data_IF_249644346358
#
_entry.id   IF_249644346358
#
_cell.length_a   1.000
_cell.length_b   1.000
_cell.length_c   1.000
_cell.angle_alpha   90.00
_cell.angle_beta   90.00
_cell.angle_gamma   90.00
#
_symmetry.space_group_name_H-M   'P 1'
#
loop_
_entity.id
_entity.type
_entity.pdbx_description
1 polymer ?
#
# COMPACT_ATOMS: atom_id res chain seq x y z
N UNK A 1 26.27 0.12 23.06
CA UNK A 1 25.73 -0.47 22.21
C UNK A 1 25.79 0.37 20.91
N UNK A 2 26.20 -0.26 19.80
CA UNK A 2 26.46 0.27 18.75
C UNK A 2 25.67 0.61 18.51
N UNK A 3 25.25 1.95 17.40
CA UNK A 3 24.04 2.38 17.13
C UNK A 3 24.25 2.85 15.76
N UNK A 4 23.40 1.97 14.60
CA UNK A 4 23.58 2.02 13.42
C UNK A 4 22.61 3.04 12.77
N UNK A 5 21.34 3.75 13.03
CA UNK A 5 20.65 4.65 13.06
C UNK A 5 20.08 4.99 14.19
N UNK A 6 19.93 6.97 14.15
CA UNK A 6 19.79 7.56 14.93
C UNK A 6 18.30 7.04 15.90
N UNK A 7 17.49 6.68 15.01
CA UNK A 7 15.94 6.37 15.34
C UNK A 7 15.70 4.92 15.32
N UNK A 8 16.87 4.16 15.39
CA UNK A 8 16.93 2.70 15.84
C UNK A 8 16.20 2.12 14.77
N UNK A 9 15.85 2.49 13.46
CA UNK A 9 14.91 1.76 12.44
C UNK A 9 13.35 2.27 13.03
N UNK A 10 13.27 2.96 14.05
CA UNK A 10 11.33 2.76 14.05
C UNK A 10 10.75 4.41 13.98
N UNK A 11 9.96 4.90 13.43
CA UNK A 11 9.66 6.51 13.78
C UNK A 11 9.06 6.80 15.21
N UNK A 12 9.05 6.21 16.02
CA UNK A 12 7.90 6.60 17.26
C UNK A 12 9.46 7.19 18.06
N UNK A 13 8.75 8.81 18.24
CA UNK A 13 9.19 9.79 19.20
C UNK A 13 8.23 9.86 20.37
N UNK A 14 8.51 10.13 21.66
CA UNK A 14 7.32 10.82 22.24
C UNK A 14 6.45 10.26 23.43
N UNK A 15 6.09 8.42 22.75
CA UNK A 15 5.69 7.60 23.37
C UNK A 15 5.88 6.29 23.69
N UNK A 16 5.11 5.60 24.32
CA UNK A 16 5.82 4.02 25.12
C UNK A 16 5.48 3.06 24.25
N UNK A 17 4.21 3.10 23.64
CA UNK A 17 3.86 1.92 22.36
C UNK A 17 3.35 2.31 21.25
N UNK A 18 2.90 1.69 20.71
CA UNK A 18 1.91 1.56 18.62
C UNK A 18 1.77 0.96 18.47
N UNK A 19 0.63 0.59 17.63
CA UNK A 19 -0.46 -0.53 17.11
C UNK A 19 0.34 -1.13 16.71
N UNK A 20 -0.05 -2.64 16.38
CA UNK A 20 0.71 -3.27 15.70
C UNK A 20 0.10 -3.45 13.87
N UNK A 21 0.39 -4.06 13.08
CA UNK A 21 -0.20 -4.95 11.67
C UNK A 21 0.56 -5.18 11.16
N UNK A 22 -0.39 -6.00 10.61
CA UNK A 22 -0.30 -7.42 9.88
C UNK A 22 0.80 -7.36 8.56
N UNK A 23 1.81 -8.17 8.18
CA UNK A 23 2.61 -7.47 6.90
C UNK A 23 1.48 -8.48 6.22
N UNK A 24 1.00 -8.02 4.65
CA UNK A 24 0.07 -8.45 3.64
C UNK A 24 0.81 -9.71 2.93
N UNK A 25 2.11 -10.17 2.51
CA UNK A 25 3.25 -10.99 2.16
C UNK A 25 3.52 -12.14 3.04
N UNK A 26 4.17 -11.59 4.08
CA UNK A 26 4.33 -12.70 5.22
C UNK A 26 3.40 -13.21 6.62
N UNK A 27 2.28 -11.95 6.36
CA UNK A 27 1.29 -12.19 7.61
C UNK A 27 2.24 -11.94 9.00
N UNK A 28 3.07 -11.64 8.88
CA UNK A 28 4.21 -11.41 10.58
C UNK A 28 3.51 -9.77 10.98
N UNK A 29 3.05 -9.94 12.24
CA UNK A 29 2.46 -8.58 13.30
C UNK A 29 4.02 -7.74 13.68
N UNK A 30 3.86 -6.48 12.86
CA UNK A 30 5.18 -5.94 12.61
C UNK A 30 4.31 -4.81 13.35
N UNK A 31 5.18 -2.92 14.42
CA UNK A 31 4.67 -2.39 14.99
C UNK A 31 4.92 -1.02 13.56
N UNK A 32 3.64 -0.81 14.00
CA UNK A 32 3.40 0.23 12.37
C UNK A 32 4.50 1.54 12.34
N UNK A 33 4.95 1.46 13.09
CA UNK A 33 5.95 2.89 13.20
C UNK A 33 7.26 2.19 12.67
N UNK A 34 7.27 0.72 12.41
CA UNK A 34 8.58 0.11 11.28
C UNK A 34 8.19 -0.62 10.34
N UNK A 35 7.01 -0.57 10.21
CA UNK A 35 6.12 -1.07 8.92
C UNK A 35 6.74 -0.17 7.49
N UNK A 36 6.67 -0.72 6.70
CA UNK A 36 6.88 -0.25 5.10
C UNK A 36 5.53 0.07 4.57
N UNK A 37 5.18 1.11 4.80
CA UNK A 37 3.40 1.66 4.02
C UNK A 37 3.70 2.03 2.78
N UNK A 38 3.03 1.18 1.49
CA UNK A 38 2.70 1.82 0.16
C UNK A 38 1.79 1.78 -0.36
N UNK A 39 1.43 3.30 -0.60
CA UNK A 39 0.00 2.89 -1.38
C UNK A 39 -0.01 3.09 -2.72
N UNK A 40 -0.47 2.21 -3.07
CA UNK A 40 -1.07 2.14 -4.75
C UNK A 40 -2.12 2.41 -5.40
N UNK A 41 -2.06 3.13 -6.62
CA UNK A 41 -3.33 3.55 -7.40
C UNK A 41 -3.24 2.89 -8.62
N UNK A 42 -4.21 1.57 -8.57
CA UNK A 42 -4.20 0.96 -10.13
C UNK A 42 -5.71 1.03 -10.41
N UNK A 43 -5.76 1.14 -11.57
CA UNK A 43 -7.06 0.96 -12.26
C UNK A 43 -7.71 -0.31 -12.61
N UNK A 44 -8.84 -1.08 -11.96
CA UNK A 44 -9.23 -2.17 -12.61
C UNK A 44 -8.67 -2.70 -13.57
N UNK A 45 -8.58 -2.14 -14.67
CA UNK A 45 -8.71 -2.89 -15.71
C UNK A 45 -7.50 -2.41 -16.38
N UNK A 46 -6.38 -3.20 -16.93
CA UNK A 46 -4.93 -3.16 -17.69
C UNK A 46 -5.26 -1.82 -18.83
N UNK A 47 -4.03 -1.42 -19.22
CA UNK A 47 -4.41 -0.35 -20.50
C UNK A 47 -4.38 -1.14 -21.93
N UNK A 48 -4.27 -2.39 -21.85
CA UNK A 48 -3.81 -2.63 -23.30
C UNK A 48 -6.06 -3.24 -22.98
N UNK A 49 -6.68 -3.48 -22.12
CA UNK A 49 -7.93 -3.84 -22.24
C UNK A 49 -9.21 -2.72 -22.06
N UNK A 50 -8.13 -1.40 -22.74
CA UNK A 50 -8.95 -0.45 -21.96
C UNK A 50 -9.99 -0.46 -23.79
N UNK A 51 -9.55 -0.29 -24.41
CA UNK A 51 -9.75 -1.20 -26.27
C UNK A 51 -10.85 -1.70 -26.11
N UNK A 52 -10.86 -2.98 -25.58
CA UNK A 52 -11.83 -3.97 -25.74
C UNK A 52 -13.36 -3.93 -24.65
N UNK A 53 -12.69 -2.77 -23.47
CA UNK A 53 -14.20 -2.03 -22.93
C UNK A 53 -14.90 -1.07 -23.65
N UNK A 54 -14.31 -0.33 -24.13
CA UNK A 54 -14.51 0.81 -25.34
C UNK A 54 -15.68 0.24 -25.87
N UNK A 55 -15.13 -1.13 -26.86
CA UNK A 55 -16.03 -1.63 -27.95
C UNK A 55 -17.18 -2.48 -26.76
N UNK A 56 -17.46 -3.04 -25.93
CA UNK A 56 -18.25 -3.27 -25.03
C UNK A 56 -19.18 -2.63 -24.52
N UNK A 57 -18.54 -1.31 -23.94
CA UNK A 57 -19.87 -0.40 -23.20
C UNK A 57 -20.60 0.51 -24.47
N UNK A 58 -21.47 0.77 -23.86
CA UNK A 58 -22.21 1.86 -24.90
C UNK A 58 -21.75 3.67 -24.64
N UNK A 59 -20.81 3.74 -23.99
CA UNK A 59 -20.15 5.36 -23.62
C UNK A 59 -18.84 5.25 -24.48
N UNK A 60 -18.12 5.71 -25.38
CA UNK A 60 -17.09 6.38 -25.92
C UNK A 60 -15.90 6.31 -25.24
N UNK A 61 -15.90 6.78 -23.68
CA UNK A 61 -15.55 6.91 -22.92
C UNK A 61 -15.64 6.58 -21.61
N UNK A 62 -15.54 5.13 -21.22
CA UNK A 62 -15.60 4.76 -20.19
C UNK A 62 -14.69 4.86 -18.92
N UNK A 63 -15.58 5.65 -17.53
CA UNK A 63 -15.12 6.02 -16.66
C UNK A 63 -14.56 4.50 -15.85
N UNK A 64 -13.59 4.10 -16.12
CA UNK A 64 -12.77 3.21 -15.49
C UNK A 64 -12.36 3.29 -13.50
N UNK A 65 -13.30 2.61 -12.74
CA UNK A 65 -12.50 2.69 -11.55
C UNK A 65 -11.16 2.68 -10.79
N UNK A 66 -10.86 2.88 -9.65
CA UNK A 66 -9.87 2.56 -9.17
C UNK A 66 -9.52 1.88 -7.73
N UNK A 67 -8.68 1.33 -7.68
CA UNK A 67 -7.88 0.60 -6.36
C UNK A 67 -7.03 1.23 -5.71
N UNK A 68 -7.60 2.01 -4.71
CA UNK A 68 -6.90 2.50 -3.55
C UNK A 68 -6.11 1.72 -2.38
N UNK A 69 -5.44 1.07 -2.43
CA UNK A 69 -4.66 0.20 -1.48
C UNK A 69 -3.31 1.02 -0.43
N UNK A 70 -3.53 0.57 0.41
CA UNK A 70 -2.34 1.01 1.25
C UNK A 70 -1.59 -0.18 2.15
N UNK A 71 -0.78 -0.77 1.33
CA UNK A 71 -0.31 -2.31 1.43
C UNK A 71 1.15 -1.73 3.11
N UNK A 72 0.87 -2.74 4.07
CA UNK A 72 1.37 -2.76 4.94
C UNK A 72 2.86 -4.20 4.41
N UNK A 73 4.08 -3.63 4.83
CA UNK A 73 5.31 -4.82 5.24
C UNK A 73 6.25 -4.83 6.17
N UNK A 74 6.36 -5.65 6.26
CA UNK A 74 6.82 -5.76 7.90
C UNK A 74 8.94 -5.29 7.73
#
# INVERSE_FOLDING_TARGET
MPVKRQNHGRSKMNRGSVSTVQCIQCGRVSPKDKSVSRSSNSPVVEAASMDDLRLATVYAEPDVPTFFNIDTYC
#
